data_IF_018751525123
#
_entry.id   IF_018751525123
#
_cell.length_a   1.000
_cell.length_b   1.000
_cell.length_c   1.000
_cell.angle_alpha   90.00
_cell.angle_beta   90.00
_cell.angle_gamma   90.00
#
_symmetry.space_group_name_H-M   'P 1'
#
loop_
_entity.id
_entity.type
_entity.pdbx_description
1 polymer ?
#
# COMPACT_ATOMS: atom_id res chain seq x y z
N UNK A 1 -46.74 10.72 -7.82
CA UNK A 1 -46.36 10.47 -6.33
C UNK A 1 -45.67 12.31 -6.62
N UNK A 2 -45.51 13.25 -5.70
CA UNK A 2 -44.57 14.50 -5.56
C UNK A 2 -43.09 14.14 -5.09
N UNK A 3 -41.85 13.79 -5.26
CA UNK A 3 -40.79 14.04 -4.60
C UNK A 3 -40.49 15.56 -4.09
N UNK A 4 -39.81 15.47 -2.74
CA UNK A 4 -39.19 16.85 -2.42
C UNK A 4 -38.10 17.14 -2.81
N UNK A 5 -36.92 16.79 -2.97
CA UNK A 5 -35.68 16.54 -3.60
C UNK A 5 -35.40 15.42 -4.66
N UNK A 6 -35.31 15.89 -5.63
CA UNK A 6 -34.23 14.98 -6.49
C UNK A 6 -32.99 15.74 -6.98
N UNK A 7 -32.26 14.88 -6.79
CA UNK A 7 -30.87 14.76 -7.85
C UNK A 7 -30.50 13.77 -8.84
N UNK A 8 -30.04 14.12 -9.83
CA UNK A 8 -30.43 13.37 -11.11
C UNK A 8 -28.73 13.21 -11.37
N UNK A 9 -28.13 12.17 -11.83
CA UNK A 9 -27.27 11.77 -12.53
C UNK A 9 -26.97 10.66 -13.39
N UNK A 10 -26.71 11.38 -14.80
CA UNK A 10 -26.67 10.15 -16.11
C UNK A 10 -26.01 9.14 -15.33
N UNK A 11 -24.81 9.31 -14.96
CA UNK A 11 -24.00 7.70 -14.40
C UNK A 11 -23.31 7.62 -12.99
N UNK A 12 -23.33 7.02 -12.40
CA UNK A 12 -23.05 6.80 -10.54
C UNK A 12 -21.78 5.86 -10.97
N UNK A 13 -20.46 6.51 -11.08
CA UNK A 13 -19.22 5.47 -11.67
C UNK A 13 -18.70 4.39 -9.78
N UNK A 14 -18.34 3.49 -9.83
CA UNK A 14 -17.66 3.06 -9.18
C UNK A 14 -16.96 3.80 -8.03
N UNK A 15 -16.20 5.00 -8.82
CA UNK A 15 -15.21 6.12 -7.41
C UNK A 15 -15.31 7.06 -8.15
N UNK A 16 -15.68 8.33 -7.22
CA UNK A 16 -15.00 9.60 -8.11
C UNK A 16 -15.77 10.46 -7.10
N UNK A 17 -15.36 12.05 -7.09
CA UNK A 17 -15.32 12.80 -6.37
C UNK A 17 -17.29 13.34 -6.31
N UNK A 18 -17.64 12.88 -7.85
CA UNK A 18 -19.27 12.93 -7.64
C UNK A 18 -20.03 12.16 -7.02
N UNK A 19 -19.42 10.85 -6.95
CA UNK A 19 -20.24 9.95 -6.31
C UNK A 19 -20.01 10.05 -4.60
N UNK A 20 -18.81 10.36 -4.09
CA UNK A 20 -18.74 11.26 -2.63
C UNK A 20 -19.48 12.08 -2.34
N UNK A 21 -19.59 13.12 -3.10
CA UNK A 21 -20.49 14.01 -2.69
C UNK A 21 -22.19 13.58 -2.79
N UNK A 22 -22.55 12.63 -3.27
CA UNK A 22 -23.87 12.22 -3.36
C UNK A 22 -23.99 11.30 -2.49
N UNK A 23 -22.90 10.48 -1.69
CA UNK A 23 -23.05 9.97 -0.39
C UNK A 23 -23.29 10.61 0.72
N UNK A 24 -22.04 11.51 0.57
CA UNK A 24 -22.14 12.59 2.12
C UNK A 24 -23.52 13.55 1.84
N UNK A 25 -24.10 14.22 1.03
CA UNK A 25 -25.53 14.54 0.75
C UNK A 25 -26.58 13.40 1.56
N UNK A 26 -26.76 12.30 1.02
CA UNK A 26 -27.65 11.01 1.03
C UNK A 26 -27.59 10.88 2.98
N UNK A 27 -26.10 10.81 3.12
CA UNK A 27 -25.59 10.60 4.56
C UNK A 27 -26.48 11.18 5.16
N UNK A 28 -25.72 12.37 5.51
CA UNK A 28 -25.63 13.64 5.95
C UNK A 28 -27.27 14.47 6.30
N UNK A 29 -27.78 14.27 5.29
CA UNK A 29 -29.49 14.91 5.31
C UNK A 29 -30.60 13.54 5.07
N UNK A 30 -30.18 12.39 5.96
CA UNK A 30 -30.92 11.34 5.45
C UNK A 30 -32.29 11.90 6.36
N UNK A 31 -32.36 12.16 7.11
CA UNK A 31 -34.02 12.88 7.60
C UNK A 31 -34.85 13.83 6.70
N UNK A 32 -34.20 14.52 5.16
CA UNK A 32 -34.97 14.92 3.92
C UNK A 32 -35.16 14.26 3.18
N UNK A 33 -36.54 14.35 2.51
CA UNK A 33 -36.79 14.00 1.20
C UNK A 33 -36.07 13.32 0.46
N UNK A 34 -34.98 12.97 0.27
CA UNK A 34 -34.02 13.11 -1.04
C UNK A 34 -34.05 11.54 -1.72
N UNK A 35 -34.34 11.33 -3.12
CA UNK A 35 -34.51 10.79 -4.02
C UNK A 35 -33.30 10.80 -5.20
N UNK A 36 -32.65 9.84 -5.39
CA UNK A 36 -31.56 9.88 -6.53
C UNK A 36 -32.32 9.47 -7.89
N UNK A 37 -32.04 10.05 -8.41
CA UNK A 37 -32.62 9.59 -10.62
C UNK A 37 -31.42 9.12 -10.68
N UNK A 38 -31.22 8.15 -12.16
CA UNK A 38 -30.10 7.66 -12.36
C UNK A 38 -29.95 6.71 -13.90
N UNK A 39 -29.40 7.01 -14.54
CA UNK A 39 -29.49 6.57 -16.04
C UNK A 39 -28.75 4.81 -15.81
N UNK A 40 -27.66 5.19 -15.35
CA UNK A 40 -26.65 3.77 -15.47
C UNK A 40 -26.01 4.11 -14.13
N UNK A 41 -25.97 2.92 -13.17
CA UNK A 41 -25.14 3.41 -12.08
C UNK A 41 -24.60 1.93 -11.62
N UNK A 42 -23.00 1.94 -10.86
CA UNK A 42 -22.59 0.65 -10.10
C UNK A 42 -23.12 0.15 -9.11
N UNK A 43 -23.50 -1.00 -8.84
CA UNK A 43 -24.04 -1.86 -7.92
C UNK A 43 -23.29 -1.87 -6.35
N UNK A 44 -22.42 -1.60 -6.22
CA UNK A 44 -21.74 -0.90 -5.09
C UNK A 44 -22.05 0.05 -4.54
N UNK A 45 -22.26 1.55 -5.67
CA UNK A 45 -22.53 2.40 -4.87
C UNK A 45 -24.01 2.88 -4.45
N UNK A 46 -24.76 2.07 -5.46
CA UNK A 46 -25.81 1.88 -4.97
C UNK A 46 -26.74 1.57 -3.73
N UNK A 47 -25.90 0.04 -3.73
CA UNK A 47 -26.20 -0.15 -2.25
C UNK A 47 -25.60 0.17 -1.08
N UNK A 48 -24.33 1.02 -0.96
CA UNK A 48 -24.15 2.53 -0.23
C UNK A 48 -25.28 3.29 -0.25
N UNK A 49 -25.64 3.68 -1.23
CA UNK A 49 -26.75 5.15 -1.11
C UNK A 49 -28.20 4.89 -0.67
N UNK A 50 -28.66 3.27 -0.76
CA UNK A 50 -30.05 3.24 -0.51
C UNK A 50 -30.17 2.43 0.84
N UNK A 51 -28.98 2.57 1.14
CA UNK A 51 -28.63 2.63 2.62
C UNK A 51 -29.34 3.85 3.60
N UNK A 52 -29.35 5.28 2.74
CA UNK A 52 -29.46 6.39 3.54
C UNK A 52 -31.07 6.97 2.57
N UNK A 53 -31.28 6.68 1.22
CA UNK A 53 -31.99 7.20 0.46
C UNK A 53 -32.50 6.72 -0.39
N UNK A 54 -33.66 7.07 -1.32
CA UNK A 54 -34.48 6.37 -2.19
C UNK A 54 -33.58 6.32 -3.65
N UNK A 55 -33.37 5.17 -4.80
CA UNK A 55 -32.03 5.30 -5.61
C UNK A 55 -33.48 5.09 -6.66
N UNK A 56 -34.10 5.39 -7.73
CA UNK A 56 -34.41 5.02 -8.78
C UNK A 56 -34.14 4.73 -10.13
N UNK A 57 -33.91 4.21 -10.98
CA UNK A 57 -33.63 4.21 -12.32
C UNK A 57 -34.37 5.01 -13.26
N UNK A 58 -34.02 5.82 -13.78
CA UNK A 58 -34.59 6.48 -14.23
C UNK A 58 -35.60 5.90 -16.26
N UNK A 59 -37.21 6.19 -16.25
CA UNK A 59 -37.55 5.78 -17.08
C UNK A 59 -37.78 6.91 -18.14
N UNK A 60 -37.53 7.03 -19.20
CA UNK A 60 -36.98 7.82 -20.43
C UNK A 60 -38.92 8.34 -20.85
N UNK A 61 -38.91 9.76 -20.99
CA UNK A 61 -40.26 10.04 -20.89
C UNK A 61 -41.28 10.32 -20.15
N UNK A 62 -40.94 9.46 -18.52
CA UNK A 62 -41.73 9.47 -17.58
C UNK A 62 -41.67 10.59 -16.83
N UNK A 63 -43.00 11.51 -16.95
CA UNK A 63 -43.30 12.97 -16.13
C UNK A 63 -42.99 12.67 -14.81
N UNK A 64 -41.84 13.37 -14.21
CA UNK A 64 -41.85 13.35 -12.40
C UNK A 64 -41.91 14.79 -11.83
N UNK A 65 -43.00 14.85 -10.89
CA UNK A 65 -42.73 16.05 -9.86
C UNK A 65 -42.25 16.03 -8.83
N UNK A 66 -41.48 17.46 -8.38
CA UNK A 66 -41.10 17.25 -7.39
C UNK A 66 -40.69 19.00 -7.01
N UNK A 67 -40.42 19.61 -5.62
CA UNK A 67 -40.41 20.36 -5.49
C UNK A 67 -38.92 21.36 -5.84
N UNK A 68 -37.87 20.70 -5.54
CA UNK A 68 -36.42 21.03 -6.12
C UNK A 68 -36.21 19.91 -7.03
N UNK A 69 -35.42 20.12 -8.00
CA UNK A 69 -34.43 18.80 -8.54
C UNK A 69 -32.28 19.64 -8.89
N UNK A 70 -31.60 19.12 -8.23
CA UNK A 70 -30.37 19.10 -8.64
C UNK A 70 -29.85 18.55 -9.82
N UNK A 71 -29.33 18.62 -10.76
CA UNK A 71 -28.66 18.52 -12.07
C UNK A 71 -27.06 18.13 -11.49
N UNK A 72 -26.30 17.10 -11.65
CA UNK A 72 -24.86 17.05 -11.93
C UNK A 72 -24.49 16.91 -12.90
N UNK A 73 -23.83 18.14 -13.86
CA UNK A 73 -23.39 18.29 -14.95
C UNK A 73 -23.95 17.89 -16.03
N UNK A 74 -25.31 17.25 -16.02
CA UNK A 74 -25.88 16.84 -17.42
C UNK A 74 -27.36 17.12 -17.02
N UNK A 75 -28.37 17.49 -18.01
CA UNK A 75 -29.53 17.94 -18.20
C UNK A 75 -30.65 16.85 -19.08
N UNK A 76 -29.94 15.60 -19.16
CA UNK A 76 -30.91 15.09 -19.97
C UNK A 76 -32.27 14.29 -19.39
N UNK A 77 -32.31 14.33 -18.47
CA UNK A 77 -33.99 14.29 -17.63
C UNK A 77 -34.60 15.72 -17.52
N UNK A 78 -34.11 17.14 -17.94
CA UNK A 78 -34.71 17.88 -17.52
C UNK A 78 -36.17 18.25 -18.06
N UNK A 79 -36.51 18.07 -19.20
CA UNK A 79 -38.20 18.11 -20.03
C UNK A 79 -38.87 16.86 -19.19
N UNK A 80 -38.44 15.72 -18.14
CA UNK A 80 -39.10 14.44 -17.69
C UNK A 80 -39.51 14.83 -16.28
N UNK A 81 -39.00 16.40 -16.30
CA UNK A 81 -39.14 16.46 -14.49
C UNK A 81 -39.89 17.79 -14.76
N UNK A 82 -41.18 17.91 -13.86
CA UNK A 82 -42.07 19.30 -13.29
C UNK A 82 -41.59 19.69 -12.15
N UNK A 83 -40.47 20.60 -11.72
CA UNK A 83 -40.28 20.94 -10.34
C UNK A 83 -40.08 22.47 -9.91
N UNK A 84 -40.62 22.98 -9.04
CA UNK A 84 -40.66 24.45 -8.62
C UNK A 84 -39.00 25.10 -8.75
N UNK A 85 -37.82 24.62 -8.59
CA UNK A 85 -36.67 24.99 -8.48
C UNK A 85 -35.44 23.91 -9.51
N UNK A 86 -35.00 24.73 -10.49
CA UNK A 86 -34.04 23.86 -10.80
C UNK A 86 -32.66 24.11 -10.61
N UNK A 87 -31.85 23.63 -10.31
CA UNK A 87 -30.54 23.85 -9.64
C UNK A 87 -29.55 22.95 -10.20
N UNK A 88 -28.67 23.34 -11.15
CA UNK A 88 -27.47 23.14 -11.58
C UNK A 88 -26.00 22.86 -10.77
N UNK A 89 -25.76 21.57 -10.73
CA UNK A 89 -24.67 21.60 -9.47
C UNK A 89 -22.90 21.85 -10.06
N UNK A 90 -22.70 22.81 -9.97
CA UNK A 90 -21.00 22.80 -11.22
C UNK A 90 -19.76 21.93 -10.20
N UNK A 91 -19.19 21.12 -10.15
CA UNK A 91 -18.06 20.62 -9.41
C UNK A 91 -16.94 20.76 -10.00
N UNK A 92 -16.78 21.50 -11.51
CA UNK A 92 -15.63 21.53 -11.74
C UNK A 92 -14.94 22.76 -12.60
N UNK A 93 -14.08 23.36 -13.47
CA UNK A 93 -13.96 24.23 -14.22
C UNK A 93 -14.18 23.21 -15.46
N UNK A 94 -15.46 23.08 -16.39
CA UNK A 94 -15.46 22.26 -17.17
C UNK A 94 -15.04 22.41 -18.60
N UNK A 95 -14.12 24.01 -18.50
CA UNK A 95 -14.30 24.12 -19.59
C UNK A 95 -12.33 23.86 -20.35
N UNK A 96 -11.63 23.41 -18.61
CA UNK A 96 -10.76 23.29 -18.96
C UNK A 96 -10.12 21.53 -19.28
N UNK A 97 -11.37 21.47 -19.04
CA UNK A 97 -12.00 19.57 -19.08
C UNK A 97 -12.48 19.59 -20.58
N UNK A 98 -12.41 20.54 -21.44
CA UNK A 98 -13.33 20.47 -22.48
C UNK A 98 -14.76 20.04 -22.84
N UNK A 99 -15.57 19.84 -21.94
CA UNK A 99 -16.88 19.89 -21.75
C UNK A 99 -17.34 21.76 -21.73
N UNK A 100 -18.40 21.07 -22.66
CA UNK A 100 -19.51 22.47 -22.72
C UNK A 100 -21.01 22.17 -22.03
N UNK A 101 -20.97 22.90 -20.60
CA UNK A 101 -22.25 22.09 -19.88
C UNK A 101 -23.24 22.87 -20.39
N UNK A 102 -24.41 22.18 -20.67
CA UNK A 102 -25.50 22.92 -21.29
C UNK A 102 -26.56 23.67 -19.93
N UNK A 103 -25.66 24.83 -19.71
CA UNK A 103 -26.35 25.65 -19.02
C UNK A 103 -27.55 26.84 -19.09
N UNK A 104 -27.95 27.01 -20.52
CA UNK A 104 -28.33 27.62 -20.91
C UNK A 104 -29.73 27.25 -21.38
N UNK A 105 -30.27 26.08 -20.36
CA UNK A 105 -31.56 25.95 -20.51
C UNK A 105 -32.42 26.76 -19.83
N UNK A 106 -33.50 27.04 -20.94
CA UNK A 106 -34.64 28.16 -19.77
C UNK A 106 -35.52 27.42 -18.56
N UNK A 107 -35.82 26.43 -18.11
CA UNK A 107 -35.56 25.89 -16.55
C UNK A 107 -34.51 26.20 -15.97
N UNK A 108 -33.62 26.28 -16.05
CA UNK A 108 -32.74 26.67 -14.74
C UNK A 108 -32.84 27.60 -14.56
N UNK A 109 -33.15 27.43 -12.55
CA UNK A 109 -33.56 28.51 -11.58
C UNK A 109 -31.85 29.08 -11.08
N UNK A 110 -31.63 28.35 -10.70
CA UNK A 110 -30.42 28.66 -10.26
C UNK A 110 -29.14 27.62 -10.59
N UNK A 111 -27.56 28.33 -10.24
CA UNK A 111 -26.55 27.53 -10.75
C UNK A 111 -25.82 27.48 -8.71
N UNK A 112 -25.52 25.93 -8.71
CA UNK A 112 -24.52 26.06 -7.23
C UNK A 112 -23.31 25.90 -7.81
N UNK A 113 -22.41 26.88 -7.17
CA UNK A 113 -20.63 26.58 -7.21
C UNK A 113 -20.44 25.74 -6.43
N UNK A 114 -19.76 24.72 -5.95
CA UNK A 114 -18.75 23.90 -4.76
C UNK A 114 -18.04 24.01 -4.47
N UNK A 115 -17.30 25.55 -4.63
CA UNK A 115 -16.54 26.00 -4.43
C UNK A 115 -16.52 27.76 -5.01
N UNK A 116 -15.40 28.59 -3.98
CA UNK A 116 -15.74 30.08 -4.76
C UNK A 116 -15.54 29.93 -6.06
N UNK A 117 -14.24 29.27 -6.75
CA UNK A 117 -13.75 28.84 -8.01
C UNK A 117 -14.80 28.71 -8.86
N UNK A 118 -15.32 27.52 -8.63
CA UNK A 118 -16.57 27.10 -9.35
C UNK A 118 -17.89 27.87 -9.39
N UNK A 119 -18.09 28.70 -8.21
CA UNK A 119 -19.14 30.11 -8.62
C UNK A 119 -18.92 30.85 -9.28
N UNK A 120 -17.36 31.59 -9.54
CA UNK A 120 -16.95 32.34 -10.21
C UNK A 120 -16.99 31.94 -11.79
N UNK A 121 -16.84 30.54 -12.03
CA UNK A 121 -17.00 29.83 -13.29
C UNK A 121 -18.35 30.06 -14.11
N UNK A 122 -19.11 29.37 -13.08
CA UNK A 122 -20.67 29.56 -13.30
C UNK A 122 -21.40 30.74 -13.61
N UNK A 123 -20.66 32.06 -13.05
CA UNK A 123 -20.61 33.12 -13.45
C UNK A 123 -20.81 33.55 -14.57
N UNK A 124 -19.33 33.53 -14.84
CA UNK A 124 -18.69 33.65 -16.12
C UNK A 124 -19.45 33.39 -17.27
N UNK A 125 -19.62 31.95 -17.48
CA UNK A 125 -20.65 31.07 -18.58
C UNK A 125 -22.46 31.95 -18.36
N UNK A 126 -22.78 31.62 -16.94
CA UNK A 126 -24.31 32.64 -16.88
C UNK A 126 -24.05 33.91 -18.04
N UNK A 127 -23.13 34.89 -17.74
CA UNK A 127 -22.90 35.80 -18.58
C UNK A 127 -22.59 35.41 -20.27
N UNK A 128 -21.56 34.49 -20.27
CA UNK A 128 -21.48 35.07 -22.11
C UNK A 128 -22.69 33.85 -22.67
N UNK A 129 -23.06 33.02 -21.92
CA UNK A 129 -24.28 32.62 -22.60
C UNK A 129 -25.77 33.25 -22.67
N UNK A 130 -25.80 34.41 -22.08
CA UNK A 130 -26.61 35.55 -21.60
C UNK A 130 -27.76 34.66 -20.39
N UNK A 131 -27.55 34.51 -19.69
CA UNK A 131 -28.06 33.31 -18.77
C UNK A 131 -28.20 33.86 -17.53
N UNK A 132 -29.55 34.74 -17.19
CA UNK A 132 -29.49 35.92 -15.85
C UNK A 132 -29.77 34.85 -14.82
N UNK A 133 -28.92 33.69 -14.56
CA UNK A 133 -29.48 32.58 -12.92
C UNK A 133 -28.48 32.96 -11.80
N UNK A 134 -29.36 33.30 -11.23
CA UNK A 134 -28.38 33.42 -9.54
C UNK A 134 -28.01 32.53 -9.46
N UNK A 135 -26.60 32.43 -9.26
CA UNK A 135 -25.55 31.43 -8.80
C UNK A 135 -25.18 31.54 -7.00
N UNK A 136 -25.65 30.45 -6.50
CA UNK A 136 -24.92 30.20 -5.33
C UNK A 136 -23.81 29.38 -4.62
N UNK A 137 -22.86 29.86 -3.95
CA UNK A 137 -21.96 28.90 -3.26
C UNK A 137 -22.30 28.29 -2.66
N UNK A 138 -22.50 26.64 -2.66
CA UNK A 138 -22.71 25.97 -1.08
C UNK A 138 -21.89 24.56 -1.72
N UNK A 139 -20.43 24.49 -0.58
CA UNK A 139 -19.43 23.74 -0.76
C UNK A 139 -20.05 22.09 -0.44
N UNK A 140 -19.37 21.31 -0.77
CA UNK A 140 -19.99 19.90 -0.69
C UNK A 140 -19.69 19.38 0.49
N UNK A 141 -20.85 18.80 0.96
CA UNK A 141 -21.05 18.07 2.60
C UNK A 141 -19.90 16.93 2.85
N UNK A 142 -19.29 17.38 4.15
CA UNK A 142 -18.33 16.33 4.45
C UNK A 142 -18.45 16.01 5.84
N UNK A 143 -19.00 15.00 6.04
CA UNK A 143 -18.91 14.14 7.34
C UNK A 143 -17.68 13.43 8.21
N UNK A 144 -16.95 14.32 8.72
CA UNK A 144 -16.01 13.54 9.00
C UNK A 144 -16.06 12.63 10.73
N UNK A 145 -16.12 11.47 9.91
CA UNK A 145 -15.78 10.64 11.22
C UNK A 145 -15.10 10.00 12.34
N UNK A 146 -14.78 9.89 13.65
CA UNK A 146 -13.72 9.59 14.28
C UNK A 146 -13.11 8.56 13.88
N UNK A 147 -11.70 8.74 13.90
CA UNK A 147 -10.51 8.17 13.64
C UNK A 147 -10.47 6.36 13.71
N UNK A 148 -11.31 5.53 13.16
CA UNK A 148 -10.79 4.10 13.72
C UNK A 148 -9.53 3.98 13.81
N UNK A 149 -9.17 2.95 14.55
CA UNK A 149 -8.02 1.68 14.51
C UNK A 149 -8.03 1.29 13.44
N UNK A 150 -7.20 1.04 12.55
CA UNK A 150 -7.13 0.21 11.87
C UNK A 150 -6.17 -1.15 12.32
N UNK A 151 -6.64 -2.19 12.62
CA UNK A 151 -5.57 -3.48 12.82
C UNK A 151 -4.73 -3.82 11.91
N UNK A 152 -3.32 -3.97 12.23
CA UNK A 152 -2.41 -4.34 11.11
C UNK A 152 -1.79 -5.97 11.76
N UNK A 153 -1.82 -7.04 10.63
CA UNK A 153 -1.61 -8.48 10.98
C UNK A 153 -0.59 -8.26 9.91
N UNK A 154 0.16 -9.45 10.31
CA UNK A 154 1.67 -9.66 8.78
C UNK A 154 1.36 -11.23 9.66
N UNK A 155 1.87 -11.86 8.50
CA UNK A 155 2.38 -13.41 7.96
C UNK A 155 3.73 -12.96 6.91
N UNK A 156 4.03 -14.14 7.35
CA UNK A 156 5.37 -14.55 5.92
C UNK A 156 5.48 -16.21 6.13
N UNK A 157 4.72 -16.51 5.53
CA UNK A 157 4.96 -17.79 5.61
C UNK A 157 4.10 -18.58 3.57
N UNK A 158 4.81 -19.46 3.33
CA UNK A 158 4.39 -20.64 2.31
C UNK A 158 3.18 -21.25 2.36
N UNK A 159 2.05 -20.44 1.60
CA UNK A 159 0.31 -20.46 2.55
C UNK A 159 0.06 -22.19 1.99
N UNK A 160 0.23 -22.27 0.58
CA UNK A 160 0.28 -23.43 -0.10
C UNK A 160 1.13 -24.74 0.88
N UNK A 161 2.05 -24.72 1.30
CA UNK A 161 3.01 -25.60 2.59
C UNK A 161 1.91 -26.51 3.64
N UNK A 162 1.33 -27.73 3.18
CA UNK A 162 0.50 -28.13 4.37
C UNK A 162 0.82 -28.06 5.78
N UNK A 163 1.90 -27.75 6.13
CA UNK A 163 2.64 -27.09 7.42
C UNK A 163 2.58 -25.67 7.72
N UNK A 164 1.99 -24.73 6.94
CA UNK A 164 1.70 -23.26 7.28
C UNK A 164 0.51 -23.24 7.62
N UNK A 165 -0.95 -23.85 7.24
CA UNK A 165 -1.79 -23.76 7.69
C UNK A 165 -2.82 -22.78 6.81
N UNK A 166 -2.70 -23.08 5.30
CA UNK A 166 -3.32 -22.10 4.77
C UNK A 166 -5.30 -21.95 5.11
N UNK A 167 -5.79 -23.63 5.32
CA UNK A 167 -6.85 -23.59 5.55
C UNK A 167 -7.36 -22.54 7.03
N UNK A 168 -6.29 -22.90 7.79
CA UNK A 168 -6.78 -21.79 9.23
C UNK A 168 -6.33 -21.13 8.92
N UNK A 169 -5.92 -19.92 8.00
CA UNK A 169 -5.58 -18.45 7.54
C UNK A 169 -6.82 -18.41 6.83
N UNK A 170 -7.77 -19.05 5.61
CA UNK A 170 -8.56 -18.58 5.26
C UNK A 170 -9.50 -18.63 6.58
N UNK A 171 -10.34 -19.85 7.59
CA UNK A 171 -11.11 -19.47 8.31
C UNK A 171 -10.43 -18.08 9.09
N UNK A 172 -9.87 -18.40 9.52
CA UNK A 172 -9.51 -16.39 10.43
C UNK A 172 -9.35 -15.53 9.76
N UNK A 173 -9.85 -15.32 8.08
CA UNK A 173 -10.49 -14.11 7.16
C UNK A 173 -11.10 -14.16 7.29
N UNK A 174 -12.36 -15.15 7.06
CA UNK A 174 -13.48 -15.53 7.03
C UNK A 174 -14.28 -14.66 8.43
N UNK A 175 -13.59 -15.29 9.71
CA UNK A 175 -13.93 -14.39 11.10
C UNK A 175 -13.69 -12.76 10.96
N UNK A 176 -12.47 -12.85 10.60
CA UNK A 176 -12.32 -11.29 11.27
C UNK A 176 -13.47 -10.60 10.05
N UNK A 177 -13.14 -11.04 8.60
CA UNK A 177 -14.31 -9.92 8.20
C UNK A 177 -15.82 -9.90 8.49
N UNK A 178 -16.39 -11.23 9.20
CA UNK A 178 -17.93 -11.18 9.48
C UNK A 178 -17.64 -9.96 11.13
N UNK A 179 -16.51 -10.07 11.87
CA UNK A 179 -16.13 -9.19 12.90
C UNK A 179 -16.65 -7.76 12.51
N UNK A 180 -15.40 -7.72 11.60
CA UNK A 180 -15.43 -5.92 10.93
C UNK A 180 -16.94 -5.06 10.31
N UNK A 181 -17.73 -6.70 9.69
CA UNK A 181 -19.36 -6.07 9.00
C UNK A 181 -19.87 -5.81 10.46
N UNK A 182 -20.05 -6.73 11.44
CA UNK A 182 -20.80 -6.85 12.57
C UNK A 182 -20.52 -5.53 13.07
N UNK A 183 -19.45 -4.92 13.70
CA UNK A 183 -18.81 -4.33 14.68
C UNK A 183 -18.57 -2.95 14.33
N UNK A 184 -18.18 -2.97 12.49
CA UNK A 184 -17.62 -1.55 12.02
C UNK A 184 -16.43 -1.33 12.90
N UNK A 185 -15.44 -2.66 12.20
CA UNK A 185 -14.13 -2.48 12.32
C UNK A 185 -13.18 -2.39 11.39
N UNK A 186 -12.26 -2.29 11.24
CA UNK A 186 -11.20 -2.57 10.30
C UNK A 186 -10.00 -3.10 10.33
N UNK A 187 -9.51 -3.85 9.51
CA UNK A 187 -8.31 -4.56 9.51
C UNK A 187 -7.31 -4.60 7.90
N UNK A 188 -6.24 -4.24 8.48
CA UNK A 188 -5.15 -4.87 7.07
C UNK A 188 -4.37 -6.13 7.46
N UNK A 189 -4.27 -7.60 6.51
CA UNK A 189 -3.32 -8.75 6.97
C UNK A 189 -2.67 -8.59 5.61
N UNK A 190 -1.17 -8.69 6.10
CA UNK A 190 -0.37 -8.20 4.83
C UNK A 190 0.19 -9.55 4.79
N UNK A 191 0.03 -10.57 3.92
CA UNK A 191 0.78 -12.32 4.10
C UNK A 191 1.98 -12.13 3.06
N UNK A 192 3.36 -12.14 3.14
CA UNK A 192 4.40 -12.07 2.75
C UNK A 192 4.43 -14.32 1.99
N UNK A 193 4.03 -14.04 0.94
CA UNK A 193 4.00 -15.32 0.63
C UNK A 193 4.81 -15.79 -1.12
N UNK A 194 5.26 -17.14 -0.99
CA UNK A 194 5.29 -17.32 -2.75
C UNK A 194 3.61 -17.35 -3.10
N UNK A 195 3.85 -17.34 -4.85
CA UNK A 195 2.77 -17.50 -5.45
C UNK A 195 2.18 -18.60 -4.82
N UNK A 196 0.50 -18.62 -4.71
CA UNK A 196 -0.10 -19.35 -4.33
C UNK A 196 -1.71 -20.09 -5.64
N UNK A 197 -1.67 -21.06 -5.05
CA UNK A 197 -3.51 -21.63 -5.44
C UNK A 197 -4.55 -21.01 -4.74
N UNK A 198 -4.23 -20.55 -3.36
CA UNK A 198 -5.34 -20.56 -2.17
C UNK A 198 -5.70 -19.21 -2.86
N UNK A 199 -7.37 -18.97 -3.00
CA UNK A 199 -8.04 -17.86 -3.44
C UNK A 199 -8.10 -17.24 -2.18
N UNK A 200 -7.75 -15.74 -1.45
CA UNK A 200 -8.32 -15.17 -1.03
C UNK A 200 -9.06 -13.85 -1.50
N UNK A 201 -10.16 -14.09 -0.89
CA UNK A 201 -11.15 -12.98 -1.54
C UNK A 201 -11.47 -11.58 -0.78
N UNK A 202 -10.49 -11.66 0.84
CA UNK A 202 -11.31 -10.87 1.40
C UNK A 202 -10.45 -9.21 0.68
N UNK A 203 -11.22 -8.38 0.76
CA UNK A 203 -10.32 -7.50 0.68
C UNK A 203 -9.63 -6.38 1.41
N UNK A 204 -9.41 -6.90 2.52
CA UNK A 204 -8.26 -6.40 3.99
C UNK A 204 -7.59 -7.05 3.95
N UNK A 205 -6.91 -8.59 3.01
CA UNK A 205 -5.78 -9.10 2.88
C UNK A 205 -5.16 -8.71 1.40
N UNK A 206 -3.40 -8.51 1.94
CA UNK A 206 -2.71 -8.03 0.84
C UNK A 206 -1.90 -9.42 0.58
N UNK A 207 -1.80 -9.86 -0.38
CA UNK A 207 -0.44 -10.86 -0.39
C UNK A 207 0.26 -9.99 -1.66
N UNK A 208 1.93 -10.01 -0.69
CA UNK A 208 2.94 -9.86 -1.23
C UNK A 208 4.01 -11.05 -1.53
N UNK A 209 4.75 -10.71 -2.51
CA UNK A 209 5.91 -11.82 -2.42
C UNK A 209 7.08 -11.68 -1.92
N UNK A 210 7.36 -12.92 -1.30
CA UNK A 210 8.78 -12.80 -0.38
C UNK A 210 10.07 -11.70 -0.64
N UNK A 211 9.88 -11.50 0.40
CA UNK A 211 11.27 -10.63 0.92
C UNK A 211 12.12 -11.13 1.89
N UNK A 212 13.23 -10.69 1.69
CA UNK A 212 14.61 -11.24 2.60
C UNK A 212 14.26 -9.96 3.52
N UNK A 213 14.06 -9.22 3.60
CA UNK A 213 13.48 -8.04 5.05
C UNK A 213 12.36 -7.76 4.95
N UNK A 214 11.71 -8.64 6.09
CA UNK A 214 10.24 -8.27 6.54
C UNK A 214 9.73 -8.14 7.93
N UNK A 215 11.06 -7.74 9.11
CA UNK A 215 11.25 -7.26 10.33
C UNK A 215 10.73 -6.30 10.04
N UNK A 216 10.52 -4.83 9.16
CA UNK A 216 10.09 -3.80 9.41
C UNK A 216 8.30 -3.80 9.62
N UNK A 217 8.05 -4.60 9.06
CA UNK A 217 6.45 -4.77 8.52
C UNK A 217 5.79 -5.86 10.03
N UNK A 218 7.06 -6.72 10.47
CA UNK A 218 6.74 -7.33 11.48
C UNK A 218 6.55 -5.89 12.84
N UNK A 219 7.81 -5.10 13.31
CA UNK A 219 7.91 -4.10 13.79
C UNK A 219 6.79 -3.07 13.91
N UNK A 220 6.30 -2.69 12.85
CA UNK A 220 5.04 -2.04 12.66
C UNK A 220 3.77 -2.39 12.87
N UNK A 221 3.57 -3.68 12.93
CA UNK A 221 2.46 -4.96 13.13
C UNK A 221 1.41 -4.97 14.59
N UNK A 222 -0.21 -4.64 14.69
CA UNK A 222 -0.34 -5.12 15.99
C UNK A 222 -0.44 -6.35 16.28
N UNK A 223 -0.57 -7.60 15.40
CA UNK A 223 -0.25 -9.06 15.01
C UNK A 223 0.67 -9.48 14.64
N UNK A 224 1.20 -10.89 14.61
CA UNK A 224 2.15 -11.20 13.91
C UNK A 224 1.22 -12.76 14.11
N UNK A 225 0.95 -13.36 12.74
CA UNK A 225 0.25 -14.61 12.87
C UNK A 225 0.97 -15.70 12.10
N UNK A 226 1.28 -16.95 12.73
CA UNK A 226 1.68 -17.96 12.80
C UNK A 226 0.84 -19.35 12.86
N UNK A 227 0.24 -19.37 11.78
CA UNK A 227 -1.12 -20.93 11.79
C UNK A 227 -0.44 -22.32 11.89
N UNK A 228 1.01 -22.61 12.03
CA UNK A 228 1.73 -23.81 11.40
C UNK A 228 1.38 -24.76 11.92
N UNK A 229 1.12 -26.23 11.54
CA UNK A 229 1.43 -26.99 12.39
C UNK A 229 2.16 -27.54 13.59
N UNK A 230 2.39 -28.77 13.98
CA UNK A 230 3.26 -28.97 15.07
C UNK A 230 5.01 -29.32 14.52
N UNK A 231 4.71 -29.56 13.15
CA UNK A 231 6.05 -29.58 12.46
C UNK A 231 6.48 -28.44 12.55
N UNK A 232 6.55 -27.32 12.70
CA UNK A 232 7.02 -26.33 13.09
C UNK A 232 7.83 -25.95 14.53
N UNK A 233 8.86 -25.99 14.25
CA UNK A 233 10.11 -26.58 15.44
C UNK A 233 10.62 -24.73 16.08
N UNK A 234 11.04 -24.31 15.84
CA UNK A 234 11.70 -23.09 16.47
C UNK A 234 10.88 -21.87 15.91
N UNK A 235 10.45 -21.60 14.52
CA UNK A 235 9.29 -20.33 14.06
C UNK A 235 10.23 -18.94 14.34
N UNK A 236 11.78 -18.80 13.44
CA UNK A 236 12.25 -17.35 13.58
C UNK A 236 11.20 -15.61 13.42
N UNK A 237 9.98 -16.13 12.92
CA UNK A 237 8.85 -15.10 12.98
C UNK A 237 8.32 -15.08 14.26
N UNK A 238 7.88 -16.33 15.20
CA UNK A 238 7.50 -15.72 16.25
C UNK A 238 8.74 -15.12 17.33
N UNK A 239 9.73 -15.77 17.27
CA UNK A 239 10.89 -14.68 18.22
C UNK A 239 11.19 -13.22 17.60
N UNK A 240 10.92 -13.21 16.23
CA UNK A 240 11.29 -11.82 15.73
C UNK A 240 9.86 -11.18 16.35
N UNK A 241 8.81 -11.51 15.92
CA UNK A 241 7.95 -10.72 16.22
C UNK A 241 7.66 -10.31 18.01
N UNK A 242 8.13 -11.31 18.69
CA UNK A 242 8.11 -11.28 20.47
C UNK A 242 9.78 -9.99 20.84
N UNK A 243 10.26 -10.61 19.63
CA UNK A 243 11.14 -9.24 19.55
C UNK A 243 11.55 -8.04 20.03
N UNK A 244 10.48 -7.84 19.23
CA UNK A 244 9.74 -5.89 18.63
C UNK A 244 8.64 -6.26 19.65
N UNK A 245 8.31 -6.70 20.63
CA UNK A 245 7.06 -6.40 21.56
C UNK A 245 5.70 -6.67 21.10
N UNK A 246 5.67 -7.28 19.55
CA UNK A 246 4.44 -7.44 18.93
C UNK A 246 3.79 -8.88 19.43
N UNK A 247 2.62 -8.85 20.06
CA UNK A 247 2.25 -10.03 20.03
C UNK A 247 1.75 -11.25 19.11
N UNK A 248 1.67 -12.53 19.28
CA UNK A 248 1.62 -13.46 18.38
C UNK A 248 -0.10 -14.04 18.46
N UNK A 249 -0.39 -14.83 16.95
CA UNK A 249 -1.64 -15.20 17.08
C UNK A 249 -1.09 -16.90 16.77
N UNK A 250 -1.33 -17.42 16.84
CA UNK A 250 -0.35 -19.05 16.71
C UNK A 250 -1.71 -20.06 16.96
N UNK A 251 -0.79 -21.14 16.20
CA UNK A 251 -1.66 -22.78 16.63
C UNK A 251 -1.09 -23.06 18.13
N UNK A 252 -1.36 -24.03 18.86
CA UNK A 252 -1.06 -25.05 20.01
C UNK A 252 0.62 -25.59 19.62
N UNK A 253 1.49 -24.53 19.06
CA UNK A 253 2.83 -24.97 18.61
C UNK A 253 3.65 -25.53 20.11
N UNK A 254 4.13 -26.64 19.99
CA UNK A 254 4.79 -27.06 21.33
C UNK A 254 6.13 -26.14 21.85
N UNK A 255 6.80 -25.30 20.27
CA UNK A 255 8.08 -24.89 20.76
C UNK A 255 7.29 -23.76 21.90
N UNK A 256 5.97 -23.08 22.19
CA UNK A 256 5.47 -21.66 23.22
C UNK A 256 5.52 -22.80 24.56
N UNK A 257 5.95 -23.87 24.51
CA UNK A 257 5.99 -24.21 25.87
C UNK A 257 7.81 -23.73 26.45
N UNK A 258 8.44 -23.75 26.10
CA UNK A 258 10.03 -23.15 25.94
C UNK A 258 10.37 -21.32 25.69
N UNK A 259 9.30 -21.10 25.14
CA UNK A 259 9.22 -19.78 25.12
C UNK A 259 8.77 -18.55 26.86
N UNK A 260 9.58 -17.87 26.70
CA UNK A 260 9.45 -17.02 27.86
C UNK A 260 8.02 -16.14 27.70
N UNK A 261 6.54 -16.79 27.35
CA UNK A 261 5.85 -15.80 27.21
C UNK A 261 4.44 -16.26 28.16
N UNK A 262 3.50 -15.18 28.25
CA UNK A 262 2.23 -15.32 28.71
C UNK A 262 0.82 -15.38 28.41
N UNK A 263 -0.09 -15.47 28.40
CA UNK A 263 -0.90 -15.28 27.59
C UNK A 263 -1.13 -13.55 27.23
N UNK A 264 -0.47 -12.62 27.46
CA UNK A 264 -0.34 -11.19 27.11
C UNK A 264 0.00 -11.39 26.18
N UNK A 265 0.94 -12.14 25.97
CA UNK A 265 1.65 -12.22 24.35
C UNK A 265 1.28 -12.70 23.29
N UNK A 266 0.67 -13.62 23.30
CA UNK A 266 0.10 -14.53 22.83
C UNK A 266 -1.75 -14.37 22.53
N UNK A 267 -2.20 -15.46 21.56
CA UNK A 267 -3.61 -15.89 21.03
C UNK A 267 -3.70 -17.29 20.59
N UNK A 268 -4.22 -17.98 21.28
CA UNK A 268 -4.14 -19.63 20.46
C UNK A 268 -5.22 -19.94 19.86
N UNK A 269 -5.17 -20.05 18.07
CA UNK A 269 -6.58 -20.43 17.85
C UNK A 269 -5.92 -22.11 17.50
N UNK A 270 -7.02 -22.70 18.13
CA UNK A 270 -7.20 -24.27 18.17
C UNK A 270 -6.84 -24.87 16.49
N UNK A 271 -6.36 -26.03 16.32
CA UNK A 271 -6.12 -26.63 15.23
C UNK A 271 -7.41 -27.05 14.35
N UNK A 272 -8.43 -27.58 14.79
CA UNK A 272 -9.67 -27.26 14.35
C UNK A 272 -10.22 -25.87 14.11
N UNK A 273 -9.91 -24.92 14.60
CA UNK A 273 -10.79 -23.51 14.82
C UNK A 273 -12.21 -23.39 15.18
N UNK A 274 -12.13 -24.19 16.14
CA UNK A 274 -13.03 -24.10 16.84
C UNK A 274 -13.22 -22.94 17.62
N UNK A 275 -12.65 -21.95 18.11
CA UNK A 275 -12.67 -20.59 18.69
C UNK A 275 -11.84 -19.60 17.64
N UNK A 276 -12.20 -19.46 16.45
CA UNK A 276 -11.83 -18.42 15.77
C UNK A 276 -12.62 -17.01 15.85
N UNK A 277 -14.00 -17.78 16.04
CA UNK A 277 -14.37 -16.27 16.27
C UNK A 277 -14.01 -15.49 17.36
N UNK A 278 -14.04 -16.08 18.33
CA UNK A 278 -13.29 -15.66 19.64
C UNK A 278 -11.97 -15.03 19.13
N UNK A 279 -10.88 -15.70 18.75
CA UNK A 279 -9.44 -15.12 18.64
C UNK A 279 -10.10 -13.93 17.52
N UNK A 280 -10.90 -13.68 16.56
CA UNK A 280 -11.15 -12.80 15.88
C UNK A 280 -11.91 -11.69 16.78
N UNK A 281 -12.72 -12.04 17.60
CA UNK A 281 -12.87 -10.60 18.75
C UNK A 281 -11.79 -10.31 19.47
N UNK A 282 -10.95 -11.40 19.79
CA UNK A 282 -9.57 -10.52 21.00
C UNK A 282 -8.71 -9.78 20.18
N UNK A 283 -8.56 -10.39 18.67
CA UNK A 283 -7.60 -9.43 17.98
C UNK A 283 -8.13 -7.91 17.98
N UNK A 284 -9.53 -7.41 18.20
CA UNK A 284 -9.75 -6.22 18.21
C UNK A 284 -10.35 -5.74 19.90
N UNK A 285 -10.45 -6.41 20.29
CA UNK A 285 -10.50 -6.15 22.04
C UNK A 285 -9.46 -6.27 23.14
N UNK A 286 -8.75 -6.97 22.37
CA UNK A 286 -7.41 -7.41 23.88
C UNK A 286 -6.75 -6.36 24.12
N UNK A 287 -6.68 -5.94 25.11
CA UNK A 287 -5.68 -5.10 25.71
C UNK A 287 -4.11 -5.60 25.99
N UNK A 288 -3.42 -5.29 24.84
CA UNK A 288 -1.71 -6.08 25.06
C UNK A 288 -1.27 -5.36 25.86
N UNK A 289 -0.43 -5.36 26.55
CA UNK A 289 0.55 -4.52 27.84
C UNK A 289 1.61 -4.41 27.42
N UNK A 290 2.33 -3.30 27.43
CA UNK A 290 4.01 -3.52 26.61
C UNK A 290 4.42 -4.34 27.50
N UNK A 291 5.26 -5.49 26.73
CA UNK A 291 6.11 -6.27 27.29
C UNK A 291 7.77 -6.56 26.66
N UNK A 292 8.37 -7.22 27.17
CA UNK A 292 10.17 -7.23 26.99
C UNK A 292 10.28 -8.96 26.46
N UNK A 293 10.38 -9.17 25.64
CA UNK A 293 10.71 -10.47 25.70
C UNK A 293 12.65 -10.32 25.51
N UNK A 294 12.71 -11.85 25.95
CA UNK A 294 14.14 -12.45 26.16
C UNK A 294 14.24 -13.85 25.76
N UNK A 295 14.78 -13.97 24.34
CA UNK A 295 14.60 -15.05 23.31
C UNK A 295 15.74 -16.16 24.15
N UNK A 296 15.21 -17.13 24.13
CA UNK A 296 16.22 -18.75 24.49
C UNK A 296 17.75 -18.06 24.40
N UNK A 297 18.59 -18.37 25.28
CA UNK A 297 20.30 -18.20 25.07
C UNK A 297 20.47 -19.43 24.21
N UNK A 298 20.91 -18.96 23.01
CA UNK A 298 21.69 -20.04 21.70
C UNK A 298 22.93 -20.52 22.64
N UNK A 299 23.32 -21.38 22.15
CA UNK A 299 24.90 -22.25 22.63
C UNK A 299 25.54 -22.40 21.85
N UNK A 300 25.56 -21.85 20.25
CA UNK A 300 26.35 -22.54 19.07
C UNK A 300 27.72 -22.15 19.38
N UNK A 301 28.41 -20.86 20.14
CA UNK A 301 29.41 -21.00 20.49
C UNK A 301 30.59 -21.91 21.52
N UNK A 302 29.73 -22.69 21.68
CA UNK A 302 30.31 -24.23 22.51
C UNK A 302 30.16 -25.13 21.34
N UNK A 303 29.99 -25.06 20.35
CA UNK A 303 29.95 -26.05 19.31
C UNK A 303 31.06 -25.63 17.97
N UNK A 304 30.64 -24.16 17.45
CA UNK A 304 31.34 -23.90 17.14
C UNK A 304 33.18 -23.82 17.15
N UNK A 305 34.07 -24.25 16.35
CA UNK A 305 35.49 -24.11 16.67
C UNK A 305 36.02 -22.35 16.71
N UNK A 306 36.74 -22.39 17.93
CA UNK A 306 37.23 -21.26 18.30
C UNK A 306 38.31 -20.93 17.23
N UNK A 307 38.22 -19.88 15.97
CA UNK A 307 38.57 -19.57 14.74
C UNK A 307 38.51 -17.79 14.55
N UNK A 308 39.23 -16.95 14.19
CA UNK A 308 39.41 -15.83 13.26
C UNK A 308 38.42 -15.28 11.69
N UNK A 309 37.53 -15.00 11.72
CA UNK A 309 37.33 -14.80 10.28
C UNK A 309 37.91 -13.98 9.34
N UNK A 310 38.46 -14.62 7.99
CA UNK A 310 38.75 -13.92 7.16
C UNK A 310 38.34 -12.93 6.40
N UNK A 311 36.66 -13.17 6.79
CA UNK A 311 36.02 -13.45 5.38
C UNK A 311 36.06 -11.89 5.01
N UNK A 312 36.11 -10.84 5.75
CA UNK A 312 36.04 -9.22 5.39
C UNK A 312 37.30 -9.01 4.80
N UNK A 313 37.98 -9.89 5.61
CA UNK A 313 39.33 -9.35 4.69
C UNK A 313 39.61 -9.89 3.28
N UNK A 314 39.27 -11.23 2.96
CA UNK A 314 38.73 -11.68 1.74
C UNK A 314 38.04 -10.85 0.64
N UNK A 315 37.30 -10.02 1.20
CA UNK A 315 36.13 -9.13 0.57
C UNK A 315 36.70 -8.04 -0.32
N UNK A 316 38.06 -7.52 0.78
CA UNK A 316 38.73 -6.56 0.43
C UNK A 316 39.87 -6.85 -0.59
N UNK A 317 40.45 -8.38 -0.71
CA UNK A 317 40.88 -8.39 -2.24
C UNK A 317 40.58 -8.44 -3.29
N UNK A 318 41.27 -8.17 -4.22
CA UNK A 318 41.21 -8.29 -5.79
C UNK A 318 42.14 -9.65 -6.10
N UNK A 319 41.22 -9.92 -7.17
CA UNK A 319 42.07 -11.26 -7.78
C UNK A 319 42.11 -11.22 -9.67
N UNK A 320 43.46 -11.63 -9.88
CA UNK A 320 43.58 -11.78 -11.02
C UNK A 320 42.39 -12.80 -11.66
N UNK A 321 41.62 -12.56 -12.47
CA UNK A 321 40.95 -13.88 -12.94
C UNK A 321 41.31 -13.96 -14.79
N UNK A 322 41.69 -14.74 -15.40
CA UNK A 322 41.62 -15.36 -16.38
C UNK A 322 40.39 -15.89 -16.95
N UNK A 323 39.40 -15.53 -17.96
CA UNK A 323 39.06 -15.79 -19.07
C UNK A 323 38.31 -17.26 -19.76
N UNK A 324 37.84 -17.88 -19.57
CA UNK A 324 37.69 -19.03 -20.14
C UNK A 324 37.28 -18.92 -21.93
N UNK A 325 37.01 -19.84 -22.50
CA UNK A 325 36.50 -20.33 -23.78
C UNK A 325 34.85 -20.21 -23.64
N UNK A 326 34.75 -20.14 -22.39
CA UNK A 326 32.72 -20.06 -22.20
C UNK A 326 32.59 -18.82 -21.82
N UNK A 327 33.45 -17.42 -21.61
CA UNK A 327 33.48 -16.49 -21.03
C UNK A 327 33.13 -16.15 -22.81
N UNK A 328 34.22 -16.29 -24.12
CA UNK A 328 34.06 -15.38 -25.13
C UNK A 328 32.55 -15.75 -25.37
N UNK A 329 32.25 -16.78 -25.69
CA UNK A 329 30.95 -17.71 -26.38
C UNK A 329 29.93 -16.74 -26.04
N UNK A 330 29.71 -16.26 -24.77
CA UNK A 330 28.54 -15.85 -24.45
C UNK A 330 28.20 -14.50 -24.94
N UNK A 331 29.20 -14.05 -25.98
CA UNK A 331 29.28 -12.05 -26.15
C UNK A 331 29.26 -11.57 -25.12
N UNK A 332 28.94 -11.58 -24.21
CA UNK A 332 28.71 -10.57 -22.73
C UNK A 332 30.19 -9.64 -22.74
N UNK A 333 29.74 -8.19 -22.32
CA UNK A 333 30.52 -7.67 -21.59
C UNK A 333 30.99 -8.02 -20.39
N UNK A 334 31.81 -7.52 -19.90
CA UNK A 334 32.53 -7.58 -18.65
C UNK A 334 32.33 -5.84 -18.21
N UNK A 335 31.60 -5.91 -17.16
CA UNK A 335 31.45 -4.69 -16.26
C UNK A 335 32.75 -4.11 -15.88
N UNK A 336 33.75 -5.03 -14.86
CA UNK A 336 34.61 -4.29 -14.25
C UNK A 336 35.60 -3.78 -15.21
N UNK A 337 35.90 -4.79 -15.96
CA UNK A 337 36.93 -4.57 -17.21
C UNK A 337 36.35 -3.95 -18.18
N UNK A 338 35.31 -3.62 -18.59
CA UNK A 338 34.58 -2.20 -19.46
C UNK A 338 35.01 -1.32 -18.72
N UNK A 339 34.92 -1.08 -17.49
CA UNK A 339 35.95 0.30 -16.82
C UNK A 339 36.93 0.15 -16.68
N UNK A 340 37.75 -1.00 -16.52
CA UNK A 340 39.44 -0.40 -16.69
C UNK A 340 39.35 -0.16 -18.36
N UNK A 341 38.68 -0.57 -19.39
CA UNK A 341 39.12 -0.13 -20.39
C UNK A 341 38.47 0.85 -20.92
N UNK A 342 37.10 1.82 -20.55
CA UNK A 342 36.78 2.70 -20.82
C UNK A 342 35.54 3.01 -22.07
N UNK A 343 35.26 0.94 -22.12
CA UNK A 343 34.36 1.17 -23.29
C UNK A 343 33.50 -0.09 -22.99
N UNK A 344 32.92 -0.68 -23.66
CA UNK A 344 31.98 -2.06 -23.43
C UNK A 344 33.11 -3.18 -24.15
N UNK A 345 33.45 -3.52 -23.12
CA UNK A 345 34.08 -4.99 -23.62
C UNK A 345 33.88 -5.97 -23.66
N UNK A 346 33.81 -7.40 -23.93
CA UNK A 346 34.17 -8.52 -24.25
C UNK A 346 35.22 -9.45 -23.69
N UNK A 347 35.69 -9.99 -22.87
CA UNK A 347 36.75 -10.69 -22.38
C UNK A 347 37.15 -11.98 -23.34
N UNK A 348 38.22 -11.68 -24.20
CA UNK A 348 38.41 -12.48 -24.76
C UNK A 348 39.28 -14.20 -24.25
N UNK A 349 38.94 -14.98 -24.58
CA UNK A 349 39.99 -16.61 -23.77
C UNK A 349 41.70 -15.97 -23.69
N UNK A 350 41.70 -16.04 -22.75
CA UNK A 350 42.99 -16.09 -21.88
C UNK A 350 43.43 -15.18 -21.62
N UNK A 351 42.33 -13.89 -21.51
CA UNK A 351 42.66 -12.32 -21.38
C UNK A 351 42.82 -12.77 -19.67
N UNK A 352 43.47 -11.86 -19.28
CA UNK A 352 43.19 -11.91 -17.46
C UNK A 352 43.04 -9.88 -16.96
N UNK A 353 42.53 -9.96 -16.07
CA UNK A 353 41.76 -8.86 -15.03
C UNK A 353 41.64 -8.52 -14.30
N UNK A 354 41.89 -8.04 -13.24
CA UNK A 354 41.62 -7.62 -11.62
C UNK A 354 39.84 -7.43 -11.75
N UNK A 355 39.70 -8.05 -10.72
CA UNK A 355 38.02 -8.01 -10.38
C UNK A 355 37.62 -7.86 -8.77
N UNK A 356 36.64 -7.62 -8.35
CA UNK A 356 36.69 -7.60 -7.01
C UNK A 356 36.06 -9.46 -6.48
N UNK A 357 36.12 -9.70 -5.27
CA UNK A 357 36.04 -10.61 -4.22
C UNK A 357 34.56 -11.29 -4.94
N UNK A 358 33.17 -10.17 -4.59
CA UNK A 358 31.83 -10.23 -5.58
C UNK A 358 31.80 -11.16 -6.77
N UNK A 359 32.64 -10.09 -7.47
CA UNK A 359 32.36 -10.10 -8.96
C UNK A 359 33.37 -11.92 -9.71
N UNK A 360 34.48 -12.00 -8.88
CA UNK A 360 35.17 -13.23 -8.60
C UNK A 360 34.41 -14.31 -8.52
N UNK A 361 33.32 -14.43 -7.23
CA UNK A 361 32.33 -15.65 -7.16
C UNK A 361 31.23 -15.91 -8.01
N UNK A 362 30.90 -14.67 -8.72
CA UNK A 362 30.02 -14.88 -9.69
C UNK A 362 30.23 -15.90 -10.78
N UNK A 363 31.21 -15.00 -11.49
CA UNK A 363 32.37 -15.65 -12.51
C UNK A 363 32.58 -16.82 -12.67
N UNK A 364 33.34 -17.29 -11.38
CA UNK A 364 34.05 -18.57 -11.35
C UNK A 364 33.13 -19.62 -11.05
N UNK A 365 31.57 -19.27 -10.87
CA UNK A 365 30.23 -19.94 -11.02
C UNK A 365 29.53 -20.74 -11.43
N UNK A 366 29.38 -19.32 -12.55
CA UNK A 366 29.14 -19.45 -14.26
C UNK A 366 30.18 -19.69 -15.22
N UNK A 367 31.65 -20.51 -14.85
CA UNK A 367 32.60 -21.16 -15.23
C UNK A 367 33.40 -20.00 -16.66
N UNK A 368 33.03 -18.75 -16.62
CA UNK A 368 33.53 -18.15 -17.20
C UNK A 368 34.71 -17.34 -16.82
N UNK A 369 35.29 -17.87 -16.25
CA UNK A 369 36.72 -17.37 -15.42
C UNK A 369 37.62 -18.53 -14.47
N UNK A 370 38.76 -18.17 -14.23
CA UNK A 370 39.96 -19.42 -13.47
C UNK A 370 40.58 -18.13 -12.92
N UNK A 371 40.38 -18.52 -11.34
CA UNK A 371 41.26 -17.54 -10.61
C UNK A 371 42.89 -17.88 -10.91
N UNK A 372 43.45 -16.91 -10.73
CA UNK A 372 45.10 -16.97 -11.24
C UNK A 372 46.13 -16.37 -10.14
N UNK A 373 45.63 -15.24 -9.15
CA UNK A 373 46.39 -14.74 -8.23
C UNK A 373 45.35 -14.29 -7.73
N UNK A 374 45.59 -14.36 -6.35
CA UNK A 374 44.95 -12.79 -4.86
C UNK A 374 46.06 -11.86 -4.86
N UNK A 375 45.58 -10.70 -5.34
CA UNK A 375 46.00 -9.37 -4.89
C UNK A 375 45.69 -8.83 -3.76
N UNK A 376 46.39 -8.63 -2.48
CA UNK A 376 46.79 -7.90 -1.81
C UNK A 376 46.66 -6.73 -1.87
N UNK A 377 45.54 -5.50 -1.75
CA UNK A 377 45.62 -4.17 -1.65
C UNK A 377 46.93 -4.00 -0.39
N UNK A 378 48.05 -3.49 -1.09
CA UNK A 378 49.12 -2.95 -0.22
C UNK A 378 48.46 -1.61 0.12
N UNK A 379 48.32 -0.79 1.49
CA UNK A 379 47.58 0.23 1.69
C UNK A 379 49.27 0.97 1.65
N UNK A 380 48.61 1.87 0.18
CA UNK A 380 49.49 2.60 -0.24
C UNK A 380 49.18 4.07 0.86
N UNK A 381 50.62 3.96 1.69
CA UNK A 381 50.52 5.24 2.70
C UNK A 381 50.43 6.64 2.35
N UNK A 382 49.57 6.99 2.22
CA UNK A 382 49.52 8.64 1.58
C UNK A 382 50.00 9.33 2.18
N UNK A 383 51.15 10.00 1.89
CA UNK A 383 52.03 10.81 1.92
C UNK A 383 51.70 11.72 2.34
N UNK A 384 51.27 12.36 3.70
CA UNK A 384 50.66 14.35 3.92
C UNK A 384 51.48 14.90 2.80
N UNK A 385 51.30 15.57 1.92
CA UNK A 385 52.17 16.76 1.71
C UNK A 385 52.19 17.52 2.29
N UNK A 386 54.08 17.98 2.66
CA UNK A 386 54.57 18.58 3.55
C UNK A 386 54.13 20.15 3.12
N UNK A 387 53.26 20.64 4.09
CA UNK A 387 53.17 21.91 4.04
C UNK A 387 54.56 22.81 3.96
N UNK A 388 54.37 23.55 2.95
CA UNK A 388 56.08 24.68 2.69
C UNK A 388 55.43 25.81 3.73
N UNK A 389 56.20 26.00 4.21
CA UNK A 389 56.36 27.24 5.64
C UNK A 389 56.11 28.56 4.28
N UNK A 390 55.59 29.09 4.42
CA UNK A 390 55.29 30.36 3.80
C UNK A 390 56.01 31.30 4.84
N UNK A 391 57.25 32.25 3.96
CA UNK A 391 58.05 32.95 4.73
C UNK A 391 57.16 33.94 4.92
N UNK A 392 56.82 35.31 6.11
CA UNK A 392 57.12 36.11 6.02
C UNK A 392 57.60 37.21 5.78
N UNK A 393 57.71 38.09 4.76
CA UNK A 393 58.95 39.29 4.30
C UNK A 393 58.08 40.67 5.50
N UNK A 394 58.51 40.67 6.53
CA UNK A 394 58.24 41.72 6.79
C UNK A 394 58.61 43.11 5.74
N UNK A 395 57.60 44.19 5.88
CA UNK A 395 58.18 45.30 5.43
C UNK A 395 57.39 46.42 6.28
N UNK A 396 58.47 47.13 7.18
CA UNK A 396 58.95 48.14 7.28
C UNK A 396 57.92 49.31 6.43
N UNK A 397 57.29 50.21 7.08
CA UNK A 397 57.07 51.44 6.89
C UNK A 397 57.16 52.69 7.65
N UNK A 398 58.32 53.48 7.71
CA UNK A 398 58.24 54.61 8.26
C UNK A 398 57.58 55.83 7.52
N UNK A 399 57.16 56.37 8.51
CA UNK A 399 56.15 57.62 8.43
C UNK A 399 55.32 57.66 9.06
#
# INVERSE_FOLDING_TARGET
MKYANIFYFRKICKIGGTEQFLYEIAKKYKDYDITIFYDQADEIQLKRLREYVRCIKRVKGEIVKCNKVFFNFNLDMIEDIEAEEYYFVGHANYEELGYKPQIDHNKLTHFIGVSQFSTDKLDEWGERLGVNTKTIRCYNPLTIEPKQKVIRLVSACRLDDKVKGGDRTLKLIEALDKYCIKYNRNYIWTIFTNPTKIKINSPNVILMKPRIDVRPYIADSDYVLQLSNDMETYCYTINEALGYGVPIVTTPLSILKELPITDNEHLVLDWNCNNVDDIAKQIFEKEVKPFKYIPPKDEWNKLLAEGKSTYEEEKKMKYLVESTDKYEKTKNHDLELSEQKGERYIPKQGEQWEVSYERKEKLVDLGFVKVVKEIKEVETATRKPKTEKAVKKTTKKSK
#
